data_IF_441056625330
#
_entry.id   IF_441056625330
#
_cell.length_a   1.000
_cell.length_b   1.000
_cell.length_c   1.000
_cell.angle_alpha   90.00
_cell.angle_beta   90.00
_cell.angle_gamma   90.00
#
_symmetry.space_group_name_H-M   'P 1'
#
loop_
_entity.id
_entity.type
_entity.pdbx_description
1 polymer ?
#
# COMPACT_ATOMS: atom_id res chain seq x y z
N UNK A 1 -11.16 -0.95 44.08
CA UNK A 1 -9.98 -1.83 43.39
C UNK A 1 -11.07 -2.12 42.14
N UNK A 2 -10.43 -1.54 40.72
CA UNK A 2 -10.58 -2.68 39.95
C UNK A 2 -10.36 -1.24 38.79
N UNK A 3 -8.75 -1.23 38.38
CA UNK A 3 -8.70 -0.62 36.99
C UNK A 3 -7.69 -1.32 36.13
N UNK A 4 -8.14 -2.83 35.93
CA UNK A 4 -7.38 -3.92 35.35
C UNK A 4 -7.43 -3.88 34.19
N UNK A 5 -7.98 -3.04 33.23
CA UNK A 5 -8.60 -3.13 31.73
C UNK A 5 -8.50 -2.59 30.64
N UNK A 6 -7.76 -1.94 30.54
CA UNK A 6 -7.29 -0.71 29.59
C UNK A 6 -5.94 -0.91 28.69
N UNK A 7 -5.07 -2.09 29.65
CA UNK A 7 -3.89 -2.29 29.24
C UNK A 7 -3.46 -3.51 27.55
N UNK A 8 -4.88 -4.52 27.69
CA UNK A 8 -5.31 -5.52 26.89
C UNK A 8 -5.50 -5.09 25.27
N UNK A 9 -6.26 -4.15 25.19
CA UNK A 9 -7.08 -3.70 24.23
C UNK A 9 -5.36 -2.54 22.97
N UNK A 10 -4.58 -2.51 23.96
CA UNK A 10 -2.94 -1.56 22.90
C UNK A 10 -2.45 -2.57 22.28
N UNK A 11 -2.30 -3.96 23.11
CA UNK A 11 -1.31 -5.12 22.22
C UNK A 11 -2.25 -5.37 21.56
N UNK A 12 -3.55 -5.60 21.45
CA UNK A 12 -3.83 -6.32 20.24
C UNK A 12 -4.09 -5.58 18.42
N UNK A 13 -4.40 -3.97 19.00
CA UNK A 13 -4.15 -3.20 17.83
C UNK A 13 -2.48 -3.41 17.24
N UNK A 14 -1.78 -3.31 17.73
CA UNK A 14 0.10 -3.68 17.21
C UNK A 14 -0.12 -5.00 16.64
N UNK A 15 -0.31 -5.93 17.46
CA UNK A 15 -0.94 -7.22 16.61
C UNK A 15 -1.52 -7.58 15.05
N UNK A 16 -2.57 -6.77 15.23
CA UNK A 16 -3.40 -6.59 13.91
C UNK A 16 -3.07 -5.90 12.83
N UNK A 17 -1.92 -4.83 13.13
CA UNK A 17 -1.35 -3.80 12.26
C UNK A 17 -0.18 -4.59 11.70
N UNK A 18 0.54 -5.78 12.52
CA UNK A 18 1.49 -6.07 11.97
C UNK A 18 0.60 -7.18 11.03
N UNK A 19 -0.29 -7.98 10.89
CA UNK A 19 -0.39 -9.14 10.39
C UNK A 19 -1.03 -7.89 9.39
N UNK A 20 -1.85 -7.02 9.28
CA UNK A 20 -2.34 -6.37 7.60
C UNK A 20 -1.03 -5.91 7.13
N UNK A 21 -0.10 -5.64 7.45
CA UNK A 21 1.73 -5.41 7.09
C UNK A 21 2.26 -6.78 6.61
N UNK A 22 1.99 -7.77 6.61
CA UNK A 22 2.51 -9.04 6.15
C UNK A 22 1.50 -9.70 5.21
N UNK A 23 0.24 -9.07 5.43
CA UNK A 23 -0.75 -9.66 4.83
C UNK A 23 -0.76 -8.42 2.57
N UNK A 24 -0.35 -7.15 3.39
CA UNK A 24 -0.08 -6.39 2.43
C UNK A 24 1.08 -6.73 1.21
N UNK A 25 2.30 -6.93 2.18
CA UNK A 25 3.87 -6.89 1.44
C UNK A 25 3.29 -8.30 0.59
N UNK A 26 2.81 -9.54 1.41
CA UNK A 26 2.47 -10.74 0.47
C UNK A 26 1.85 -10.44 -0.70
N UNK A 27 0.55 -9.20 -0.81
CA UNK A 27 -0.08 -8.83 -2.07
C UNK A 27 0.24 -8.29 -2.93
N UNK A 28 1.51 -7.12 -2.23
CA UNK A 28 2.20 -5.67 -2.94
C UNK A 28 3.15 -6.07 -3.42
N UNK A 29 4.18 -6.99 -2.72
CA UNK A 29 5.55 -6.89 -3.16
C UNK A 29 5.88 -7.60 -4.48
N UNK A 30 5.16 -9.00 -4.64
CA UNK A 30 5.07 -9.26 -6.27
C UNK A 30 4.77 -8.75 -7.14
N UNK A 31 3.97 -7.40 -7.22
CA UNK A 31 3.54 -6.62 -8.23
C UNK A 31 4.18 -5.15 -8.00
N UNK A 32 4.91 -5.00 -7.91
CA UNK A 32 6.05 -3.84 -7.11
C UNK A 32 7.27 -3.28 -8.75
N UNK A 33 7.60 -4.19 -8.86
CA UNK A 33 8.68 -4.25 -10.00
C UNK A 33 7.45 -4.11 -11.18
N UNK A 34 6.61 -4.41 -11.15
CA UNK A 34 5.48 -4.01 -12.60
C UNK A 34 4.95 -2.44 -12.34
N UNK A 35 4.39 -1.82 -11.28
CA UNK A 35 4.25 -0.70 -10.42
C UNK A 35 5.51 0.71 -11.04
N UNK A 36 6.19 -0.27 -10.81
CA UNK A 36 8.02 0.50 -10.77
C UNK A 36 7.72 1.14 -12.64
N UNK A 37 7.66 -0.25 -13.30
CA UNK A 37 8.19 -0.06 -14.57
C UNK A 37 7.04 0.58 -15.23
N UNK A 38 5.62 0.48 -14.80
CA UNK A 38 4.51 1.41 -15.30
C UNK A 38 4.62 2.92 -14.92
N UNK A 39 5.54 3.46 -13.55
CA UNK A 39 5.45 4.43 -13.31
C UNK A 39 6.70 5.20 -13.68
N UNK A 40 7.77 4.84 -14.34
CA UNK A 40 8.52 4.82 -14.94
C UNK A 40 8.50 5.08 -16.83
N UNK A 41 7.42 4.09 -17.11
CA UNK A 41 7.22 4.73 -18.80
C UNK A 41 5.86 6.03 -18.63
N UNK A 42 5.79 6.24 -17.32
CA UNK A 42 4.47 7.46 -17.34
C UNK A 42 5.69 8.67 -17.36
N UNK A 43 6.45 9.05 -16.25
CA UNK A 43 7.25 9.85 -16.24
C UNK A 43 8.40 10.17 -16.88
N UNK A 44 8.86 9.31 -17.53
CA UNK A 44 9.98 9.17 -18.38
C UNK A 44 11.42 9.81 -17.52
N UNK A 45 11.02 9.92 -16.66
CA UNK A 45 12.20 10.00 -15.66
C UNK A 45 12.21 8.79 -14.03
N UNK A 46 13.86 8.83 -13.99
CA UNK A 46 13.65 7.72 -12.98
C UNK A 46 13.52 8.14 -11.54
N UNK A 47 13.70 9.41 -11.14
CA UNK A 47 13.88 10.10 -9.43
C UNK A 47 12.25 10.39 -9.79
N UNK A 48 11.19 10.87 -10.49
CA UNK A 48 9.63 11.14 -10.37
C UNK A 48 9.05 9.46 -10.42
N UNK A 49 9.57 8.60 -10.94
CA UNK A 49 9.10 7.58 -10.82
C UNK A 49 9.22 6.51 -9.33
N UNK A 50 10.31 6.69 -8.23
CA UNK A 50 10.48 6.52 -7.40
C UNK A 50 9.67 7.28 -6.67
N UNK A 51 9.27 8.72 -6.75
CA UNK A 51 8.83 9.41 -5.64
C UNK A 51 6.98 9.08 -6.41
N UNK A 52 6.63 8.47 -7.14
CA UNK A 52 5.11 8.17 -7.35
C UNK A 52 5.15 7.01 -7.48
N UNK A 53 6.07 5.88 -6.67
CA UNK A 53 6.12 4.35 -6.27
C UNK A 53 5.69 4.71 -5.46
N UNK A 54 6.56 5.59 -4.35
CA UNK A 54 6.58 5.39 -3.00
C UNK A 54 4.62 5.82 -2.62
N UNK A 55 4.63 7.35 -3.33
CA UNK A 55 3.33 7.75 -2.66
C UNK A 55 2.02 6.61 -3.25
N UNK A 56 2.18 6.03 -4.44
CA UNK A 56 1.30 4.80 -5.16
C UNK A 56 1.17 4.04 -3.25
N UNK A 57 2.79 3.20 -2.99
CA UNK A 57 2.14 2.07 -2.07
C UNK A 57 1.96 2.92 -0.78
N UNK A 58 2.23 4.18 -0.51
CA UNK A 58 1.23 4.40 0.75
C UNK A 58 -0.17 4.92 0.47
N UNK A 59 -0.45 5.17 -0.21
CA UNK A 59 -1.65 4.68 -1.12
C UNK A 59 -2.97 3.79 -0.85
N UNK A 60 -1.69 2.80 -0.98
CA UNK A 60 -2.61 1.47 -1.34
C UNK A 60 -2.01 0.93 -0.18
N UNK A 61 -1.59 1.33 1.16
CA UNK A 61 -1.43 0.64 2.37
C UNK A 61 -2.63 1.24 2.89
N UNK A 62 -2.91 2.25 2.72
CA UNK A 62 -4.10 3.37 3.63
C UNK A 62 -5.29 2.41 3.05
N UNK A 63 -5.92 2.19 1.33
CA UNK A 63 -6.82 1.35 1.01
C UNK A 63 -6.81 -0.39 1.21
N UNK A 64 -5.94 -0.78 1.92
CA UNK A 64 -5.86 -1.96 2.11
C UNK A 64 -6.87 -2.83 3.05
N UNK A 65 -7.75 -2.05 3.55
CA UNK A 65 -8.17 -2.19 4.41
C UNK A 65 -9.52 -2.56 3.88
N UNK A 66 -9.80 -1.84 2.52
CA UNK A 66 -11.23 -2.61 2.28
C UNK A 66 -10.30 -3.32 0.56
N UNK A 67 -9.37 -4.16 0.75
CA UNK A 67 -8.74 -5.03 -0.03
C UNK A 67 -9.15 -6.24 0.44
N UNK A 68 -10.53 -7.07 -0.16
CA UNK A 68 -11.24 -8.12 -0.33
C UNK A 68 -10.33 -9.51 -1.01
N UNK A 69 -10.06 -10.56 0.10
CA UNK A 69 -9.43 -11.85 -0.49
C UNK A 69 -10.10 -12.43 -1.65
N UNK A 70 -9.58 -12.39 -3.00
CA UNK A 70 -10.35 -12.80 -4.21
C UNK A 70 -9.76 -11.63 -5.20
N UNK A 71 -9.29 -10.35 -4.76
CA UNK A 71 -9.15 -9.87 -6.05
C UNK A 71 -7.54 -9.68 -6.48
N UNK A 72 -7.24 -9.21 -7.53
CA UNK A 72 -6.30 -9.34 -8.30
C UNK A 72 -5.22 -8.29 -7.71
N UNK A 73 -4.43 -8.64 -6.88
CA UNK A 73 -3.30 -7.10 -6.34
C UNK A 73 -2.89 -6.38 -7.59
N UNK A 74 -2.31 -7.09 -8.66
CA UNK A 74 -1.56 -6.60 -9.78
C UNK A 74 -2.24 -5.68 -10.41
N UNK A 75 -3.96 -5.86 -11.21
CA UNK A 75 -4.63 -4.67 -11.52
C UNK A 75 -5.01 -3.57 -10.44
N UNK A 76 -5.35 -3.83 -9.22
CA UNK A 76 -5.49 -2.97 -8.09
C UNK A 76 -4.31 -1.66 -8.03
N UNK A 77 -3.42 -2.44 -7.87
CA UNK A 77 -1.99 -1.53 -7.27
C UNK A 77 -1.25 -1.16 -9.13
N UNK A 78 -2.01 -1.72 -10.16
CA UNK A 78 -1.30 -0.51 -11.21
C UNK A 78 -2.28 0.61 -11.40
N UNK A 79 -3.36 0.38 -11.12
CA UNK A 79 -4.56 1.62 -11.17
C UNK A 79 -4.16 2.55 -10.17
N UNK A 80 -3.77 2.30 -8.52
CA UNK A 80 -3.32 3.47 -8.29
C UNK A 80 -2.17 3.97 -8.57
N UNK A 81 -0.78 3.27 -8.94
CA UNK A 81 0.05 4.29 -9.63
C UNK A 81 -0.70 4.83 -10.41
N UNK A 82 -1.17 4.59 -11.16
CA UNK A 82 -1.59 5.49 -12.88
C UNK A 82 -2.32 6.32 -12.37
N UNK A 83 -3.42 6.53 -11.15
CA UNK A 83 -3.58 7.62 -10.57
C UNK A 83 -2.82 8.77 -9.58
N UNK A 84 -1.95 8.33 -9.16
CA UNK A 84 -0.60 9.13 -8.63
C UNK A 84 -0.03 9.51 -9.70
N UNK A 85 0.60 9.00 -10.72
CA UNK A 85 1.40 9.51 -11.84
C UNK A 85 0.17 10.92 -12.34
N UNK A 86 -0.77 10.45 -12.88
CA UNK A 86 -1.86 11.77 -13.02
C UNK A 86 -1.59 12.99 -11.77
N UNK A 87 -1.74 12.67 -10.49
CA UNK A 87 -1.90 13.60 -9.85
C UNK A 87 -0.50 14.54 -9.76
N UNK A 88 0.60 13.92 -10.02
CA UNK A 88 2.22 14.54 -9.69
C UNK A 88 2.19 14.94 -11.29
N UNK A 89 1.72 14.64 -12.64
CA UNK A 89 2.35 15.69 -13.50
C UNK A 89 1.36 16.80 -13.93
N UNK A 90 0.06 16.65 -12.48
CA UNK A 90 -0.86 17.69 -13.00
C UNK A 90 -0.57 19.28 -12.09
#
# INVERSE_FOLDING_TARGET
MVYGSSCRKKRKAGLQAQNKLASFEEAVLPHLDAAYNLARWLTRDETDADDVVQEAVLRAFRYFGGFHQGMDGRPWLLGIVRNTCYTWMR
#
